data_IF_225057564670
#
_entry.id   IF_225057564670
#
_cell.length_a   1.000
_cell.length_b   1.000
_cell.length_c   1.000
_cell.angle_alpha   90.00
_cell.angle_beta   90.00
_cell.angle_gamma   90.00
#
_symmetry.space_group_name_H-M   'P 1'
#
loop_
_entity.id
_entity.type
_entity.pdbx_description
1 polymer ?
#
# COMPACT_ATOMS: atom_id res chain seq x y z
N UNK A 1 12.55 10.83 -31.92
CA UNK A 1 12.17 10.12 -32.99
C UNK A 1 13.75 9.47 -33.66
N UNK A 2 14.88 10.26 -32.85
CA UNK A 2 16.54 10.14 -33.35
C UNK A 2 16.75 8.61 -32.58
N UNK A 3 16.40 8.91 -31.76
CA UNK A 3 16.99 7.35 -30.99
C UNK A 3 16.27 6.41 -31.60
N UNK A 4 15.08 6.34 -31.73
CA UNK A 4 14.27 5.51 -32.64
C UNK A 4 15.04 4.92 -33.87
N UNK A 5 15.80 5.98 -34.76
CA UNK A 5 16.15 5.73 -35.81
C UNK A 5 17.54 5.12 -35.50
N UNK A 6 18.69 5.31 -34.92
CA UNK A 6 19.68 5.25 -34.50
C UNK A 6 19.46 3.79 -33.84
N UNK A 7 18.41 3.61 -33.56
CA UNK A 7 18.82 2.11 -32.77
C UNK A 7 17.46 1.18 -33.34
N UNK A 8 17.12 1.16 -35.05
CA UNK A 8 17.17 0.69 -35.66
C UNK A 8 17.39 -1.14 -35.85
N UNK A 9 18.48 -1.29 -35.91
CA UNK A 9 19.23 -2.59 -35.73
C UNK A 9 19.03 -3.28 -34.73
N UNK A 10 18.82 -2.63 -33.30
CA UNK A 10 18.93 -2.62 -32.19
C UNK A 10 17.63 -3.95 -32.22
N UNK A 11 17.46 -5.13 -31.34
CA UNK A 11 16.83 -6.11 -31.02
C UNK A 11 15.93 -5.62 -29.77
N UNK A 12 15.87 -3.88 -29.35
CA UNK A 12 15.20 -3.63 -28.51
C UNK A 12 13.95 -2.86 -29.08
N UNK A 13 12.89 -2.92 -28.53
CA UNK A 13 11.54 -2.10 -28.55
C UNK A 13 11.38 -1.32 -27.69
N UNK A 14 12.08 -0.05 -28.47
CA UNK A 14 11.98 1.63 -27.84
C UNK A 14 10.56 1.83 -27.07
N UNK A 15 9.70 1.63 -28.49
CA UNK A 15 8.51 1.98 -28.36
C UNK A 15 7.43 1.22 -27.38
N UNK A 16 7.71 0.11 -27.15
CA UNK A 16 7.58 -1.18 -26.13
C UNK A 16 7.75 -0.18 -24.76
N UNK A 17 9.01 -0.56 -24.66
CA UNK A 17 9.51 0.43 -23.31
C UNK A 17 9.54 1.63 -23.07
N UNK A 18 9.10 2.57 -23.73
CA UNK A 18 8.68 3.59 -23.28
C UNK A 18 7.13 3.65 -23.02
N UNK A 19 6.58 3.11 -23.81
CA UNK A 19 4.80 2.69 -23.39
C UNK A 19 4.82 1.97 -21.86
N UNK A 20 5.51 0.97 -21.92
CA UNK A 20 5.61 0.43 -20.64
C UNK A 20 6.09 1.54 -19.54
N UNK A 21 7.15 1.84 -19.74
CA UNK A 21 7.77 2.80 -18.75
C UNK A 21 6.46 4.31 -17.60
N UNK A 22 5.46 4.67 -19.19
CA UNK A 22 4.93 5.89 -18.79
C UNK A 22 2.97 4.99 -18.47
N UNK A 23 3.40 3.79 -18.87
CA UNK A 23 1.78 3.38 -17.82
C UNK A 23 2.28 2.96 -16.43
N UNK A 24 3.69 2.20 -16.26
CA UNK A 24 3.76 2.47 -14.64
C UNK A 24 3.83 3.69 -14.12
N UNK A 25 4.34 4.85 -14.58
CA UNK A 25 4.47 5.81 -14.01
C UNK A 25 2.98 6.62 -13.65
N UNK A 26 2.13 6.40 -14.55
CA UNK A 26 0.51 6.55 -14.61
C UNK A 26 -0.06 6.05 -13.40
N UNK A 27 0.13 4.24 -13.50
CA UNK A 27 -0.11 3.22 -12.04
C UNK A 27 0.06 4.13 -10.79
N UNK A 28 1.71 4.05 -10.99
CA UNK A 28 2.01 4.89 -9.66
C UNK A 28 1.05 5.93 -9.56
N UNK A 29 1.04 7.19 -10.08
CA UNK A 29 0.50 7.95 -10.03
C UNK A 29 -0.76 7.84 -8.89
N UNK A 30 -1.62 7.22 -9.79
CA UNK A 30 -3.13 6.59 -9.51
C UNK A 30 -2.75 5.86 -7.77
N UNK A 31 -1.91 5.18 -7.72
CA UNK A 31 -1.78 4.65 -6.05
C UNK A 31 -1.46 5.36 -5.24
N UNK A 32 -1.09 6.79 -5.78
CA UNK A 32 -0.67 8.20 -4.91
C UNK A 32 -1.70 8.80 -4.51
N UNK A 33 -2.74 9.35 -5.61
CA UNK A 33 -3.68 9.48 -5.22
C UNK A 33 -4.34 9.07 -4.55
N UNK A 34 -4.53 7.84 -4.59
CA UNK A 34 -5.39 6.98 -3.86
C UNK A 34 -4.89 6.48 -2.14
N UNK A 35 -3.29 7.04 -1.90
CA UNK A 35 -2.85 6.61 -0.17
C UNK A 35 -3.08 8.26 -0.13
N UNK A 36 -2.18 9.19 -0.91
CA UNK A 36 -3.28 10.65 -0.06
C UNK A 36 -4.79 10.82 0.24
N UNK A 37 -5.70 10.42 -0.95
CA UNK A 37 -6.77 10.38 -0.32
C UNK A 37 -7.55 9.08 0.79
N UNK A 38 -6.99 8.28 0.77
CA UNK A 38 -7.97 7.43 1.87
C UNK A 38 -7.08 6.60 2.44
N UNK A 39 -5.82 6.52 2.47
CA UNK A 39 -4.93 6.21 3.38
C UNK A 39 -4.22 7.13 4.49
N UNK A 40 -5.42 7.51 5.19
CA UNK A 40 -5.16 8.64 6.31
C UNK A 40 -6.39 8.68 7.33
N UNK A 41 -5.95 9.38 8.59
CA UNK A 41 -6.93 9.19 9.26
C UNK A 41 -8.56 10.42 8.45
N UNK A 42 -9.44 10.33 9.19
CA UNK A 42 -10.75 11.07 9.02
C UNK A 42 -11.34 10.60 7.88
N UNK A 43 -11.33 9.42 7.75
CA UNK A 43 -12.03 8.75 5.84
C UNK A 43 -12.47 7.48 6.37
N UNK A 44 -12.12 6.27 7.30
CA UNK A 44 -12.59 5.62 7.52
C UNK A 44 -13.93 5.98 8.77
N UNK A 45 -14.46 4.71 9.68
CA UNK A 45 -15.51 4.86 10.23
C UNK A 45 -13.99 4.49 11.93
N UNK A 46 -13.40 4.53 12.12
CA UNK A 46 -12.87 4.17 13.52
C UNK A 46 -11.62 4.37 13.13
N UNK A 47 -10.80 5.35 13.45
CA UNK A 47 -9.44 6.15 13.77
C UNK A 47 -8.76 5.78 15.02
N UNK A 48 -7.74 5.05 14.98
CA UNK A 48 -7.13 4.87 16.33
C UNK A 48 -5.44 5.74 16.42
N UNK A 49 -5.29 6.14 17.38
CA UNK A 49 -3.62 6.90 17.29
C UNK A 49 -2.74 5.87 17.80
N UNK A 50 -1.40 5.84 17.34
CA UNK A 50 -0.47 5.45 18.18
C UNK A 50 0.19 6.36 19.26
N UNK A 51 0.55 6.36 20.45
CA UNK A 51 1.25 7.29 20.93
C UNK A 51 2.43 6.48 21.83
N UNK A 52 3.35 7.39 22.52
CA UNK A 52 4.48 5.96 22.57
C UNK A 52 4.56 6.24 24.16
N UNK A 53 3.42 6.86 24.85
CA UNK A 53 2.51 6.68 26.49
C UNK A 53 1.81 7.54 26.81
N UNK A 54 0.48 6.41 27.78
CA UNK A 54 0.02 7.39 28.45
C UNK A 54 -1.40 7.19 27.44
N UNK A 55 -1.66 5.87 27.03
CA UNK A 55 -2.80 5.62 26.07
C UNK A 55 -3.78 6.01 26.57
N UNK A 56 -4.55 6.98 25.97
CA UNK A 56 -6.27 7.20 26.24
C UNK A 56 -7.46 6.72 25.19
N UNK A 57 -8.64 7.40 25.20
CA UNK A 57 -9.41 6.69 24.38
C UNK A 57 -9.11 7.27 23.16
N UNK A 58 -9.43 5.66 21.83
CA UNK A 58 -8.73 6.16 20.65
C UNK A 58 -7.47 6.34 20.50
N UNK A 59 -6.54 5.55 21.45
CA UNK A 59 -5.45 5.66 21.07
C UNK A 59 -4.32 3.99 21.40
N UNK A 60 -3.09 3.91 21.33
CA UNK A 60 -3.00 2.90 21.36
C UNK A 60 -1.03 2.58 21.56
N UNK A 61 -0.82 1.98 22.70
CA UNK A 61 0.80 2.14 21.99
C UNK A 61 1.29 1.40 21.02
N UNK A 62 2.55 2.30 20.49
CA UNK A 62 2.96 2.35 19.37
C UNK A 62 3.83 0.67 19.38
N UNK A 63 3.36 -0.11 18.33
CA UNK A 63 3.91 -0.97 17.69
C UNK A 63 5.53 -1.50 17.90
N UNK A 64 6.14 -0.43 17.59
CA UNK A 64 7.67 -0.60 18.32
C UNK A 64 7.99 -0.44 19.53
N UNK A 65 7.38 -0.05 20.45
CA UNK A 65 7.38 -0.49 21.94
C UNK A 65 7.30 -2.20 22.18
N UNK A 66 8.03 -2.44 23.13
CA UNK A 66 8.30 -3.74 23.33
C UNK A 66 7.08 -4.24 24.60
N UNK A 67 6.54 -3.11 25.12
CA UNK A 67 5.61 -3.07 25.82
C UNK A 67 3.48 -3.09 25.43
N UNK A 68 3.47 -3.13 24.26
CA UNK A 68 2.81 -2.99 23.38
C UNK A 68 2.09 -4.55 23.14
N UNK A 69 1.34 -5.18 23.02
CA UNK A 69 0.72 -6.16 22.37
C UNK A 69 -0.35 -5.82 21.04
N UNK A 70 0.46 -6.17 20.03
CA UNK A 70 -0.02 -6.25 18.45
C UNK A 70 -1.37 -7.41 18.54
N UNK A 71 -0.98 -8.05 18.99
CA UNK A 71 -2.27 -9.33 18.61
C UNK A 71 -3.06 -9.40 19.38
N UNK A 72 -3.53 -8.86 20.56
CA UNK A 72 -4.75 -8.64 21.18
C UNK A 72 -5.58 -7.46 20.99
N UNK A 73 -4.50 -6.77 20.29
CA UNK A 73 -5.00 -5.41 19.82
C UNK A 73 -5.93 -5.54 18.42
N UNK A 74 -5.21 -6.50 17.68
CA UNK A 74 -5.86 -7.04 16.54
C UNK A 74 -6.88 -7.56 16.59
N UNK A 75 -7.05 -8.70 17.34
CA UNK A 75 -8.09 -9.70 18.13
C UNK A 75 -9.22 -8.74 18.21
N UNK A 76 -9.13 -7.91 18.83
CA UNK A 76 -9.82 -6.53 19.38
C UNK A 76 -10.83 -5.79 18.62
N UNK A 77 -9.72 -5.25 17.17
CA UNK A 77 -9.77 -4.20 16.16
C UNK A 77 -10.95 -5.37 15.32
N UNK A 78 -10.40 -6.62 14.86
CA UNK A 78 -11.61 -7.58 14.64
C UNK A 78 -13.02 -7.80 14.51
N UNK A 79 -13.20 -8.22 16.41
CA UNK A 79 -14.17 -7.63 16.78
C UNK A 79 -15.45 -6.87 16.85
N UNK A 80 -14.40 -5.73 17.31
CA UNK A 80 -15.06 -3.88 16.93
C UNK A 80 -15.54 -4.27 15.38
N UNK A 81 -14.42 -4.61 14.65
CA UNK A 81 -14.91 -4.14 13.04
C UNK A 81 -16.53 -5.48 12.80
N UNK A 82 -16.37 -6.52 13.18
CA UNK A 82 -17.79 -7.63 13.31
C UNK A 82 -18.68 -6.72 13.81
N UNK A 83 -18.51 -6.06 15.00
CA UNK A 83 -19.86 -5.39 15.48
C UNK A 83 -20.19 -4.42 14.52
N UNK A 84 -19.50 -3.39 14.23
CA UNK A 84 -19.77 -2.11 13.58
C UNK A 84 -20.37 -2.76 11.98
N UNK A 85 -19.75 -3.89 11.34
CA UNK A 85 -19.74 -4.25 9.95
C UNK A 85 -20.72 -5.13 9.44
N UNK A 86 -20.63 -6.35 10.64
CA UNK A 86 -21.44 -7.46 10.41
C UNK A 86 -20.55 -8.45 9.69
N UNK A 87 -19.30 -7.84 9.18
CA UNK A 87 -18.73 -9.00 8.49
C UNK A 87 -17.38 -8.55 9.11
N UNK A 88 -16.40 -10.11 8.75
CA UNK A 88 -15.03 -9.80 9.25
C UNK A 88 -13.96 -9.27 8.04
N UNK A 89 -13.20 -8.38 9.13
CA UNK A 89 -12.42 -7.66 8.09
C UNK A 89 -11.18 -8.82 7.32
N UNK A 90 -10.72 -8.92 6.15
CA UNK A 90 -9.75 -9.56 5.53
C UNK A 90 -8.47 -9.26 5.16
N UNK A 91 -8.76 -8.01 4.78
CA UNK A 91 -7.29 -7.25 4.22
C UNK A 91 -6.64 -6.48 5.21
N UNK A 92 -5.41 -6.60 5.91
CA UNK A 92 -4.48 -5.67 6.15
C UNK A 92 -3.69 -4.96 5.04
N UNK A 93 -3.46 -3.21 5.16
CA UNK A 93 -2.40 -2.59 4.59
C UNK A 93 -1.56 -1.99 5.36
N UNK A 94 -0.51 -2.08 5.08
CA UNK A 94 0.71 -1.57 6.18
C UNK A 94 1.53 -1.19 5.86
N UNK A 95 1.96 0.27 6.23
CA UNK A 95 3.17 0.61 5.91
C UNK A 95 4.45 0.22 6.14
N UNK A 96 5.87 0.60 5.25
CA UNK A 96 7.21 0.13 5.61
C UNK A 96 7.71 -0.18 6.73
N UNK A 97 7.56 0.58 7.33
CA UNK A 97 8.04 0.68 9.31
C UNK A 97 6.93 0.19 9.66
N UNK A 98 5.60 0.06 9.60
CA UNK A 98 4.79 -0.71 10.18
C UNK A 98 5.03 -2.56 10.33
N UNK A 99 5.12 -2.46 9.31
CA UNK A 99 5.77 -4.15 9.08
C UNK A 99 7.03 -4.39 9.67
N UNK A 100 8.30 -3.79 9.53
CA UNK A 100 9.03 -3.83 9.65
C UNK A 100 9.24 -4.59 11.61
N UNK A 101 8.57 -3.11 12.07
CA UNK A 101 8.21 -3.16 13.89
C UNK A 101 7.71 -4.29 13.89
N UNK A 102 6.08 -4.29 13.44
CA UNK A 102 5.75 -5.83 13.67
C UNK A 102 6.60 -7.22 13.65
N UNK A 103 7.49 -7.18 12.38
CA UNK A 103 8.29 -8.29 12.44
C UNK A 103 9.69 -8.96 13.10
N UNK A 104 9.61 -7.63 14.17
CA UNK A 104 10.41 -7.75 15.07
C UNK A 104 10.07 -6.96 16.60
N UNK A 105 8.38 -7.27 16.52
CA UNK A 105 7.57 -7.53 17.91
C UNK A 105 8.02 -8.65 18.62
N UNK A 106 8.49 -8.22 20.22
CA UNK A 106 8.89 -9.51 20.85
C UNK A 106 8.00 -10.62 20.94
N UNK A 107 6.65 -9.96 21.28
CA UNK A 107 5.47 -10.99 21.39
C UNK A 107 5.19 -11.37 19.99
N UNK A 108 5.05 -11.28 19.39
CA UNK A 108 5.07 -11.98 18.02
C UNK A 108 6.33 -13.03 17.63
N UNK A 109 7.57 -12.58 17.69
CA UNK A 109 8.88 -13.92 17.96
C UNK A 109 8.75 -14.46 18.90
N UNK A 110 8.03 -14.13 20.18
CA UNK A 110 7.90 -15.42 21.24
C UNK A 110 6.57 -16.09 20.80
N UNK A 111 5.81 -15.95 20.53
CA UNK A 111 4.46 -16.86 19.79
C UNK A 111 4.92 -17.71 18.89
N UNK A 112 6.03 -17.22 18.19
CA UNK A 112 6.71 -18.30 16.99
C UNK A 112 7.60 -19.52 17.18
N UNK A 113 8.79 -18.55 18.24
CA UNK A 113 10.02 -19.23 18.62
C UNK A 113 9.41 -20.98 18.27
N UNK A 114 8.51 -21.36 19.21
CA UNK A 114 8.18 -22.68 19.32
C UNK A 114 7.72 -23.55 17.51
N UNK A 115 7.11 -22.84 16.74
CA UNK A 115 6.87 -23.03 15.72
C UNK A 115 8.13 -23.50 14.72
N UNK A 116 7.89 -24.53 13.94
CA UNK A 116 9.01 -24.92 12.74
C UNK A 116 9.66 -23.46 12.00
N UNK A 117 8.56 -22.45 11.56
CA UNK A 117 9.50 -21.26 10.69
C UNK A 117 10.18 -20.59 11.66
N UNK A 118 11.08 -20.35 11.59
CA UNK A 118 12.15 -19.47 12.12
C UNK A 118 12.17 -18.27 11.65
N UNK A 119 11.38 -17.69 11.08
CA UNK A 119 11.11 -16.47 9.74
C UNK A 119 10.04 -15.94 10.31
N UNK A 120 9.85 -14.41 10.43
CA UNK A 120 8.37 -14.28 10.79
C UNK A 120 7.85 -13.63 8.62
N UNK A 121 7.17 -14.21 8.35
CA UNK A 121 6.59 -13.61 6.94
C UNK A 121 5.37 -13.35 7.14
N UNK A 122 5.05 -12.19 5.79
CA UNK A 122 3.68 -11.71 5.68
C UNK A 122 2.14 -12.65 6.25
N UNK A 123 2.74 -13.85 5.54
CA UNK A 123 1.90 -14.83 5.68
C UNK A 123 1.40 -15.72 7.05
N UNK A 124 2.16 -15.46 7.84
CA UNK A 124 2.33 -15.90 9.34
C UNK A 124 1.39 -14.93 9.71
N UNK A 125 2.25 -13.79 9.30
CA UNK A 125 1.20 -12.57 10.16
C UNK A 125 0.10 -12.58 9.93
N UNK A 126 -0.35 -12.92 8.75
CA UNK A 126 -1.81 -12.67 8.18
C UNK A 126 -2.64 -13.66 8.90
N UNK A 127 -1.88 -14.73 9.24
CA UNK A 127 -2.44 -15.75 10.01
C UNK A 127 -2.75 -15.39 11.48
N UNK A 128 -1.92 -14.42 12.09
CA UNK A 128 -1.75 -14.27 13.48
C UNK A 128 -2.91 -13.62 14.05
N UNK A 129 -3.04 -12.33 12.81
CA UNK A 129 -4.09 -11.48 13.00
C UNK A 129 -5.43 -11.71 12.39
N UNK A 130 -5.43 -13.20 11.65
CA UNK A 130 -6.83 -13.07 11.28
C UNK A 130 -7.16 -13.11 10.04
N UNK A 131 -6.80 -12.27 9.33
CA UNK A 131 -6.48 -11.80 8.09
C UNK A 131 -6.54 -12.48 6.41
N UNK A 132 -6.95 -12.89 5.76
CA UNK A 132 -6.90 -13.29 4.62
C UNK A 132 -5.31 -13.07 3.74
N UNK A 133 -5.19 -11.38 3.83
CA UNK A 133 -4.02 -11.00 3.05
C UNK A 133 -3.56 -9.79 3.67
N UNK A 134 -2.19 -9.47 3.92
CA UNK A 134 -1.83 -8.54 4.15
C UNK A 134 -0.60 -7.83 2.95
N UNK A 135 -1.21 -6.63 2.61
CA UNK A 135 -0.46 -5.80 1.37
C UNK A 135 0.61 -4.42 1.81
N UNK A 136 1.53 -4.66 1.72
CA UNK A 136 2.92 -3.59 2.13
C UNK A 136 2.95 -2.70 0.90
N UNK A 137 3.24 -1.48 1.30
CA UNK A 137 3.47 -0.42 0.54
C UNK A 137 5.27 -0.44 0.49
N UNK A 138 5.77 -0.58 -0.20
CA UNK A 138 7.23 -0.13 -0.46
C UNK A 138 7.34 0.67 -1.30
N UNK A 139 6.70 1.05 -2.41
CA UNK A 139 6.73 2.44 -3.61
C UNK A 139 7.80 3.43 -2.67
N UNK A 140 8.48 4.15 -3.47
CA UNK A 140 8.89 5.41 -3.26
C UNK A 140 8.51 6.57 -4.39
N UNK A 141 8.76 7.73 -4.09
CA UNK A 141 8.25 9.18 -4.55
C UNK A 141 9.29 10.12 -4.34
N UNK A 142 10.40 10.28 -5.64
CA UNK A 142 11.34 11.19 -5.64
C UNK A 142 10.58 12.54 -5.80
N UNK A 143 11.11 13.75 -4.89
CA UNK A 143 10.56 15.24 -4.69
C UNK A 143 11.65 16.10 -4.57
N UNK A 144 11.99 16.48 -5.86
CA UNK A 144 12.85 17.30 -6.94
C UNK A 144 12.88 17.98 -7.45
N UNK A 145 13.00 19.21 -7.48
CA UNK A 145 12.83 19.97 -8.70
C UNK A 145 13.86 18.79 -9.98
N UNK A 146 13.69 18.90 -11.49
CA UNK A 146 13.83 17.71 -12.57
C UNK A 146 15.51 18.24 -13.21
N UNK A 147 16.09 17.28 -12.80
CA UNK A 147 17.91 17.31 -12.72
C UNK A 147 17.83 17.31 -14.45
N UNK A 148 17.93 18.91 -14.66
CA UNK A 148 18.39 19.51 -15.72
C UNK A 148 19.62 19.37 -16.50
N UNK A 149 20.67 19.17 -15.69
CA UNK A 149 22.06 19.21 -15.21
C UNK A 149 22.83 18.37 -14.90
N UNK A 150 24.13 18.05 -15.36
CA UNK A 150 25.04 16.80 -14.68
C UNK A 150 25.68 17.63 -13.47
N UNK A 151 25.99 18.87 -13.05
CA UNK A 151 25.63 19.52 -11.94
C UNK A 151 24.84 19.15 -11.01
N UNK A 152 23.85 19.14 -10.84
CA UNK A 152 22.85 19.06 -10.12
C UNK A 152 22.25 17.30 -9.59
N UNK A 153 22.74 16.71 -10.20
CA UNK A 153 22.97 15.28 -9.74
C UNK A 153 23.02 14.89 -8.04
N UNK A 154 23.05 15.96 -7.81
CA UNK A 154 23.50 15.99 -6.05
C UNK A 154 22.73 16.93 -5.64
N UNK A 155 21.81 17.63 -6.00
CA UNK A 155 20.92 18.70 -5.72
C UNK A 155 19.79 18.45 -5.31
N UNK A 156 19.31 17.69 -4.11
CA UNK A 156 18.39 17.54 -3.15
C UNK A 156 17.18 16.39 -3.40
N UNK A 157 17.47 15.30 -4.34
CA UNK A 157 16.05 14.68 -4.87
C UNK A 157 16.06 13.99 -3.57
N UNK A 158 15.08 14.37 -2.54
CA UNK A 158 14.32 13.55 -1.30
C UNK A 158 13.67 12.42 -2.02
N UNK A 159 13.97 11.02 -1.32
CA UNK A 159 12.84 9.79 -1.55
C UNK A 159 12.16 10.08 -0.75
N UNK A 160 10.88 9.67 -0.54
CA UNK A 160 9.85 9.11 0.29
C UNK A 160 8.78 8.43 -0.19
N UNK A 161 8.63 7.38 0.68
CA UNK A 161 7.46 6.52 0.71
C UNK A 161 6.28 7.23 0.14
N UNK A 162 5.64 6.36 -1.02
CA UNK A 162 4.43 6.39 -1.81
C UNK A 162 3.33 6.98 -0.77
N UNK A 163 2.88 5.74 0.78
CA UNK A 163 1.94 6.13 1.67
C UNK A 163 2.88 6.38 2.82
N UNK A 164 2.09 6.47 3.84
CA UNK A 164 2.49 6.90 5.25
C UNK A 164 3.03 5.47 5.86
N UNK A 165 4.53 5.47 5.62
CA UNK A 165 5.01 4.44 6.34
C UNK A 165 4.86 4.23 7.34
N UNK A 166 4.19 4.65 8.34
CA UNK A 166 3.83 4.29 9.71
C UNK A 166 2.23 4.25 10.20
N UNK A 167 1.30 3.62 9.02
CA UNK A 167 0.27 3.95 9.47
C UNK A 167 -0.18 2.15 8.67
N UNK A 168 -1.62 2.00 9.31
CA UNK A 168 -2.19 0.45 8.93
C UNK A 168 -3.96 0.86 8.54
N UNK A 169 -4.22 0.05 8.00
CA UNK A 169 -5.72 0.15 7.55
C UNK A 169 -6.11 -1.73 7.50
N UNK A 170 -7.16 -1.37 8.24
CA UNK A 170 -7.72 -2.85 8.57
C UNK A 170 -9.54 -2.67 7.73
N UNK A 171 -9.41 -3.36 6.51
CA UNK A 171 -11.07 -2.97 5.80
C UNK A 171 -11.44 -5.21 5.22
N UNK A 172 -11.95 -4.59 4.49
CA UNK A 172 -13.03 -5.64 4.22
C UNK A 172 -13.00 -5.49 2.54
N UNK A 173 -12.46 -6.45 1.98
CA UNK A 173 -12.36 -6.30 0.43
C UNK A 173 -13.46 -7.71 0.21
N UNK A 174 -14.58 -8.11 -0.57
CA UNK A 174 -14.99 -9.15 -1.28
C UNK A 174 -14.80 -9.92 -2.50
N UNK A 175 -13.91 -10.57 -2.22
CA UNK A 175 -13.67 -11.13 -3.84
C UNK A 175 -14.12 -11.24 -4.79
N UNK A 176 -15.42 -11.04 -5.48
CA UNK A 176 -16.34 -10.43 -6.33
C UNK A 176 -17.36 -8.98 -5.82
N UNK A 177 -16.70 -8.14 -6.51
CA UNK A 177 -17.21 -7.10 -6.44
C UNK A 177 -18.83 -6.92 -7.26
N UNK A 178 -19.80 -6.36 -5.86
CA UNK A 178 -21.10 -6.32 -6.34
C UNK A 178 -21.76 -5.17 -6.02
N UNK A 179 -23.21 -4.57 -6.85
CA UNK A 179 -23.60 -3.48 -6.33
C UNK A 179 -24.23 -3.40 -4.85
N UNK A 180 -24.59 -4.69 -3.92
CA UNK A 180 -25.20 -5.02 -2.79
C UNK A 180 -24.35 -5.77 -2.05
N UNK A 181 -23.01 -5.58 -2.24
CA UNK A 181 -21.97 -6.64 -1.71
C UNK A 181 -21.21 -5.25 -0.79
N UNK A 182 -21.21 -5.23 0.52
CA UNK A 182 -20.35 -4.39 1.74
C UNK A 182 -19.15 -3.94 1.51
N UNK A 183 -18.60 -3.17 1.12
CA UNK A 183 -16.97 -3.48 0.81
C UNK A 183 -16.50 -1.99 1.33
N UNK A 184 -14.62 -1.95 1.45
CA UNK A 184 -14.47 -0.68 1.91
C UNK A 184 -14.30 0.51 0.39
N UNK A 185 -14.46 -0.28 -0.23
CA UNK A 185 -14.45 0.73 -1.79
C UNK A 185 -14.39 -0.08 -2.93
N UNK A 186 -15.09 0.45 -4.23
CA UNK A 186 -14.77 0.23 -5.43
C UNK A 186 -14.55 1.55 -6.57
N UNK A 187 -13.44 0.63 -7.36
CA UNK A 187 -12.99 1.49 -8.79
C UNK A 187 -14.23 1.36 -9.70
N UNK A 188 -14.52 2.24 -10.17
CA UNK A 188 -15.87 1.91 -11.16
C UNK A 188 -14.63 3.01 -12.58
N UNK A 189 -14.73 1.46 -13.89
CA UNK A 189 -14.02 2.22 -15.31
C UNK A 189 -15.48 2.15 -15.92
N UNK A 190 -15.06 2.93 -16.75
CA UNK A 190 -16.39 3.16 -18.14
C UNK A 190 -15.34 2.28 -19.42
N UNK A 191 -15.97 0.98 -19.39
CA UNK A 191 -15.13 0.22 -20.76
C UNK A 191 -15.08 1.01 -22.26
N UNK A 192 -16.28 1.45 -22.17
CA UNK A 192 -16.99 2.35 -23.92
C UNK A 192 -15.69 3.23 -23.52
N UNK A 193 -15.51 3.48 -22.48
CA UNK A 193 -14.33 4.93 -22.87
C UNK A 193 -12.61 4.47 -22.83
N UNK A 194 -12.49 3.50 -22.04
CA UNK A 194 -11.35 3.13 -21.82
C UNK A 194 -10.88 1.51 -22.42
N UNK A 195 -11.54 1.44 -23.44
CA UNK A 195 -11.53 0.10 -24.90
C UNK A 195 -11.22 -1.11 -24.00
N UNK A 196 -11.58 -1.10 -22.70
CA UNK A 196 -11.66 -2.74 -22.71
C UNK A 196 -10.57 -3.00 -21.13
N UNK A 197 -9.18 -1.63 -20.99
CA UNK A 197 -8.51 -2.00 -20.41
C UNK A 197 -8.70 -1.53 -18.53
N UNK A 198 -8.73 -2.50 -18.06
CA UNK A 198 -9.51 -2.34 -16.51
C UNK A 198 -8.94 -1.63 -15.39
N UNK A 199 -7.56 -0.83 -15.74
CA UNK A 199 -6.26 0.21 -15.33
C UNK A 199 -6.92 1.63 -15.25
N UNK A 200 -7.94 2.34 -15.94
CA UNK A 200 -8.40 3.54 -16.30
C UNK A 200 -7.26 4.30 -17.38
N UNK A 201 -6.65 3.62 -17.59
CA UNK A 201 -5.14 4.44 -18.12
C UNK A 201 -6.01 4.36 -19.65
N UNK A 202 -6.00 5.53 -20.72
CA UNK A 202 -5.89 5.41 -21.60
C UNK A 202 -4.75 6.37 -22.62
N UNK A 203 -3.93 5.74 -23.48
CA UNK A 203 -2.88 6.07 -24.12
C UNK A 203 -3.40 6.59 -25.73
N UNK A 204 -3.03 8.04 -26.35
CA UNK A 204 -3.70 7.90 -27.57
C UNK A 204 -2.08 8.55 -28.42
N UNK A 205 -1.96 7.89 -29.62
CA UNK A 205 -0.53 8.44 -30.11
C UNK A 205 -1.54 8.99 -31.41
N UNK A 206 -0.82 10.77 -31.54
CA UNK A 206 -0.72 11.29 -32.45
C UNK A 206 0.40 11.74 -33.04
N UNK A 207 0.03 11.40 -34.74
CA UNK A 207 1.09 12.03 -35.87
C UNK A 207 1.05 13.27 -35.88
N UNK A 208 1.86 13.95 -35.77
CA UNK A 208 1.97 15.18 -36.27
C UNK A 208 2.26 15.07 -37.46
#
# INVERSE_FOLDING_TARGET
DDQIRANADSNWSLDKDASTFVTNQLLLKRDIDWNSTFFKTGVWGTDLTGVASGVGAGEFLQWNDSASDPIVQFASLQTDFVEQSGRKANTLVLGARTITALKNHPDIIDRIKYTQRGVVTTDLLASLFDVERILVSYATVGSGAEINDAADQDAGTTYSFMSDSKSALLCYTPSSPSLMTPAAGYTFTWNGYLAGNGYGIRMKRFRM
#
